data_IF_543957986248
#
_entry.id   IF_543957986248
#
_cell.length_a   1.000
_cell.length_b   1.000
_cell.length_c   1.000
_cell.angle_alpha   90.00
_cell.angle_beta   90.00
_cell.angle_gamma   90.00
#
_symmetry.space_group_name_H-M   'P 1'
#
loop_
_entity.id
_entity.type
_entity.pdbx_description
1 polymer ?
#
# COMPACT_ATOMS: atom_id res chain seq x y z
N UNK A 1 10.66 16.86 -18.47
CA UNK A 1 9.77 15.55 -18.30
C UNK A 1 10.24 14.86 -16.90
N UNK A 2 8.63 14.77 -16.75
CA UNK A 2 9.18 13.82 -15.30
C UNK A 2 9.57 12.91 -15.40
N UNK A 3 11.01 12.22 -14.48
CA UNK A 3 11.54 11.07 -14.73
C UNK A 3 10.83 9.64 -14.13
N UNK A 4 10.15 8.86 -14.92
CA UNK A 4 9.56 7.99 -15.01
C UNK A 4 10.88 6.71 -14.18
N UNK A 5 10.83 6.91 -12.77
CA UNK A 5 11.69 6.07 -12.06
C UNK A 5 11.28 4.51 -12.24
N UNK A 6 12.79 3.73 -13.11
CA UNK A 6 12.86 2.45 -13.67
C UNK A 6 13.05 2.16 -12.16
N UNK A 7 11.33 1.50 -11.58
CA UNK A 7 11.47 -0.20 -10.68
C UNK A 7 10.12 -0.64 -10.80
N UNK A 8 10.25 -1.57 -11.84
CA UNK A 8 9.41 -2.72 -11.77
C UNK A 8 8.12 -2.57 -12.41
N UNK A 9 7.51 -1.98 -13.06
CA UNK A 9 6.42 -1.80 -13.51
C UNK A 9 6.09 -1.03 -14.65
N UNK A 10 6.91 -1.25 -15.86
CA UNK A 10 6.42 -0.94 -16.90
C UNK A 10 5.61 -0.29 -17.88
N UNK A 11 4.55 -0.08 -17.04
CA UNK A 11 3.45 0.40 -17.71
C UNK A 11 2.73 2.03 -17.40
N UNK A 12 2.12 2.46 -18.59
CA UNK A 12 1.54 3.54 -18.43
C UNK A 12 0.37 4.04 -17.54
N UNK A 13 -0.05 5.03 -16.60
CA UNK A 13 -0.51 5.44 -15.59
C UNK A 13 -1.84 4.41 -15.84
N UNK A 14 -2.63 4.78 -16.86
CA UNK A 14 -4.08 4.16 -17.41
C UNK A 14 -3.79 2.39 -17.14
N UNK A 15 -2.42 1.63 -17.61
CA UNK A 15 -2.06 0.29 -17.42
C UNK A 15 -2.18 0.39 -15.94
N UNK A 16 -1.07 1.30 -15.11
CA UNK A 16 -0.97 0.91 -14.05
C UNK A 16 -2.30 1.03 -12.92
N UNK A 17 -3.73 1.37 -13.45
CA UNK A 17 -5.01 1.67 -12.68
C UNK A 17 -5.57 0.91 -13.60
N UNK A 18 -5.63 0.02 -14.15
CA UNK A 18 -6.25 -1.09 -14.46
C UNK A 18 -5.87 -2.40 -13.37
N UNK A 19 -4.75 -2.11 -13.73
CA UNK A 19 -3.81 -3.54 -12.53
C UNK A 19 -4.72 -3.23 -11.47
N UNK A 20 -4.73 -2.02 -10.37
CA UNK A 20 -4.67 -1.88 -9.54
C UNK A 20 -6.25 -1.95 -9.45
N UNK A 21 -6.94 -1.54 -10.44
CA UNK A 21 -8.41 -2.37 -9.75
C UNK A 21 -8.88 -3.14 -9.73
N UNK A 22 -8.14 -4.09 -10.78
CA UNK A 22 -8.42 -5.84 -10.81
C UNK A 22 -7.94 -6.67 -9.30
N UNK A 23 -6.91 -5.79 -8.77
CA UNK A 23 -6.15 -6.19 -7.53
C UNK A 23 -7.25 -5.71 -6.53
N UNK A 24 -7.62 -4.88 -6.58
CA UNK A 24 -8.33 -4.60 -5.38
C UNK A 24 -9.86 -5.13 -5.39
N UNK A 25 -10.18 -5.30 -6.64
CA UNK A 25 -11.60 -6.14 -6.74
C UNK A 25 -11.42 -7.56 -6.46
N UNK A 26 -10.30 -8.27 -6.56
CA UNK A 26 -9.63 -9.64 -6.13
C UNK A 26 -10.01 -9.21 -4.64
N UNK A 27 -9.05 -8.92 -4.02
CA UNK A 27 -8.65 -8.44 -2.52
C UNK A 27 -10.39 -8.02 -1.59
N UNK A 28 -10.98 -7.53 -2.43
CA UNK A 28 -11.96 -7.43 -2.28
C UNK A 28 -13.32 -8.66 -2.26
N UNK A 29 -12.62 -9.50 -3.07
CA UNK A 29 -13.95 -10.60 -3.23
C UNK A 29 -13.49 -11.60 -2.15
N UNK A 30 -12.22 -11.86 -1.56
CA UNK A 30 -11.19 -12.60 -0.54
C UNK A 30 -11.83 -12.55 0.74
N UNK A 31 -12.54 -10.88 1.04
CA UNK A 31 -13.43 -10.16 2.02
C UNK A 31 -12.49 -9.62 2.74
N UNK A 32 -11.40 -9.16 2.18
CA UNK A 32 -10.61 -8.29 2.91
C UNK A 32 -10.51 -6.58 2.06
N UNK A 33 -10.66 -6.13 3.54
CA UNK A 33 -10.78 -4.66 3.25
C UNK A 33 -9.86 -3.75 3.39
N UNK A 34 -8.89 -3.62 2.49
CA UNK A 34 -7.61 -2.59 2.24
C UNK A 34 -8.09 -1.19 3.50
N UNK A 35 -7.01 -0.35 3.95
CA UNK A 35 -6.79 0.63 5.10
C UNK A 35 -7.02 1.98 4.13
N UNK A 36 -7.29 2.95 4.91
CA UNK A 36 -7.73 3.92 3.92
C UNK A 36 -6.06 4.55 3.27
N UNK A 37 -5.07 4.36 4.26
CA UNK A 37 -3.48 4.80 3.96
C UNK A 37 -2.79 3.92 3.08
N UNK A 38 -3.42 2.69 2.76
CA UNK A 38 -2.64 1.61 1.41
C UNK A 38 -3.05 2.05 0.26
N UNK A 39 -4.58 2.58 0.18
CA UNK A 39 -5.44 2.73 -0.70
C UNK A 39 -5.05 4.05 -1.13
N UNK A 40 -4.27 4.97 -0.72
CA UNK A 40 -3.60 6.25 -0.83
C UNK A 40 -2.28 5.85 -1.14
N UNK A 41 -1.27 4.66 -0.60
CA UNK A 41 -0.18 4.21 -1.14
C UNK A 41 -0.13 4.26 -2.59
N UNK A 42 -0.87 3.31 -2.95
CA UNK A 42 -1.52 2.89 -3.91
C UNK A 42 -1.31 3.70 -5.10
N UNK A 43 -2.74 4.86 -4.82
CA UNK A 43 -2.77 6.07 -5.58
C UNK A 43 -1.29 6.69 -6.02
N UNK A 44 -0.45 7.18 -4.96
CA UNK A 44 0.93 7.50 -5.29
C UNK A 44 1.26 6.92 -6.18
N UNK A 45 1.41 5.11 -6.28
CA UNK A 45 2.31 4.25 -7.13
C UNK A 45 1.30 4.46 -8.06
N UNK A 46 0.45 4.87 -8.77
CA UNK A 46 -0.15 4.65 -9.70
C UNK A 46 0.10 6.33 -10.61
N UNK A 47 0.06 6.91 -9.58
CA UNK A 47 0.64 8.54 -9.89
C UNK A 47 1.76 8.69 -10.95
N UNK A 48 2.90 7.63 -9.97
CA UNK A 48 3.76 7.70 -9.89
C UNK A 48 4.94 8.68 -9.36
N UNK A 49 4.01 9.00 -8.82
CA UNK A 49 4.71 10.59 -7.17
C UNK A 49 5.17 9.22 -6.61
N UNK A 50 5.33 8.05 -6.01
CA UNK A 50 5.84 6.98 -4.98
C UNK A 50 5.80 5.68 -5.94
N UNK A 51 7.06 4.81 -5.36
CA UNK A 51 7.97 3.84 -5.98
C UNK A 51 6.88 2.71 -5.07
N UNK A 52 7.25 1.90 -5.78
CA UNK A 52 6.95 0.38 -4.89
C UNK A 52 7.09 0.24 -3.83
N UNK A 53 8.46 0.10 -3.81
CA UNK A 53 9.80 -0.11 -2.59
C UNK A 53 9.32 0.80 -1.22
N UNK A 54 9.29 2.14 -2.03
CA UNK A 54 8.36 3.54 -0.44
C UNK A 54 7.02 2.65 -0.10
N UNK A 55 6.00 2.43 -1.14
CA UNK A 55 4.55 2.29 -0.12
C UNK A 55 4.76 0.79 0.40
N UNK A 56 5.52 -0.26 0.13
CA UNK A 56 5.72 -1.36 0.97
C UNK A 56 6.52 -0.92 2.23
N UNK A 57 7.70 -0.12 2.78
CA UNK A 57 8.51 0.23 3.83
C UNK A 57 7.61 1.28 4.53
N UNK A 58 6.70 1.59 4.09
CA UNK A 58 5.34 2.47 5.03
C UNK A 58 4.34 1.81 5.20
N UNK A 59 3.70 0.74 4.34
CA UNK A 59 2.93 -0.69 4.78
C UNK A 59 3.48 -1.35 6.38
N UNK A 60 4.74 -1.53 6.04
CA UNK A 60 5.83 -2.62 7.03
C UNK A 60 5.72 -1.50 8.06
N UNK A 61 6.29 -0.33 7.97
CA UNK A 61 6.25 0.24 9.35
C UNK A 61 4.92 0.50 9.97
N UNK A 62 3.76 0.86 9.33
CA UNK A 62 2.02 1.10 9.89
C UNK A 62 2.32 -0.46 10.32
N UNK A 63 2.52 -1.67 10.40
CA UNK A 63 2.00 -2.69 10.48
C UNK A 63 3.27 -3.33 12.17
N UNK A 64 4.45 -2.56 11.55
CA UNK A 64 5.13 -2.72 13.08
C UNK A 64 4.71 -1.84 14.29
N UNK A 65 4.18 -0.51 14.00
CA UNK A 65 3.72 0.08 14.71
C UNK A 65 2.43 -0.46 15.49
N UNK A 66 1.38 -0.81 14.82
CA UNK A 66 0.23 -1.11 15.29
C UNK A 66 0.78 -2.89 16.05
N UNK A 67 1.44 -3.58 15.82
CA UNK A 67 1.87 -4.66 16.65
C UNK A 67 2.23 -3.88 17.70
N UNK A 68 3.65 -3.10 17.72
CA UNK A 68 3.46 -2.61 19.44
C UNK A 68 2.79 -1.81 20.07
N UNK A 69 1.68 -1.29 19.50
CA UNK A 69 0.44 -0.49 20.05
C UNK A 69 -0.01 -1.62 20.82
N UNK A 70 -0.82 -2.99 20.01
CA UNK A 70 -1.21 -4.18 20.58
C UNK A 70 -0.39 -5.15 21.66
N UNK A 71 0.93 -5.30 21.40
CA UNK A 71 1.73 -5.75 22.64
C UNK A 71 2.44 -4.97 23.85
N UNK A 72 1.72 -3.21 23.70
CA UNK A 72 1.61 -2.99 25.02
C UNK A 72 0.75 -3.15 25.49
N UNK A 73 -0.56 -2.76 25.00
CA UNK A 73 -2.12 -2.67 25.59
C UNK A 73 -1.61 -3.95 26.85
N UNK A 74 -1.09 -5.20 25.94
CA UNK A 74 -1.37 -6.62 26.87
C UNK A 74 -0.81 -6.56 28.25
N UNK A 75 0.03 -5.25 28.87
CA UNK A 75 0.80 -5.29 29.83
C UNK A 75 0.54 -4.48 31.53
N UNK A 76 -1.18 -4.06 30.73
CA UNK A 76 -1.70 -3.11 32.20
C UNK A 76 -2.77 -3.44 32.66
N UNK A 77 -3.18 -4.63 32.84
CA UNK A 77 -4.86 -5.70 33.82
C UNK A 77 -3.73 -6.25 34.79
N UNK A 78 -3.44 -5.54 36.05
CA UNK A 78 -3.69 -6.08 36.95
C UNK A 78 -5.17 -5.37 38.12
#
# INVERSE_FOLDING_TARGET
MPKILHSGYSGTEAQRRIAHEQALANTRIEGHIPSAEFLVDCEAVIAGTMTREQARERSLRRALEMECALSGSKRNTV
#
